data_IF_526342598384
#
_entry.id   IF_526342598384
#
_cell.length_a   1.000
_cell.length_b   1.000
_cell.length_c   1.000
_cell.angle_alpha   90.00
_cell.angle_beta   90.00
_cell.angle_gamma   90.00
#
_symmetry.space_group_name_H-M   'P 1'
#
loop_
_entity.id
_entity.type
_entity.pdbx_description
1 polymer ?
#
# COMPACT_ATOMS: atom_id res chain seq x y z
N UNK A 1 -6.10 6.71 -17.08
CA UNK A 1 -5.99 7.91 -17.12
C UNK A 1 -6.02 8.40 -18.88
N UNK A 2 -6.36 9.56 -19.21
CA UNK A 2 -6.88 10.09 -20.50
C UNK A 2 -5.47 9.88 -21.37
N UNK A 3 -5.65 10.15 -22.74
CA UNK A 3 -4.65 10.29 -23.56
C UNK A 3 -3.31 11.22 -23.33
N UNK A 4 -3.62 12.46 -23.44
CA UNK A 4 -3.69 13.46 -22.83
C UNK A 4 -2.80 13.30 -21.42
N UNK A 5 -3.32 13.22 -20.45
CA UNK A 5 -2.55 12.98 -19.23
C UNK A 5 -1.65 11.68 -19.55
N UNK A 6 -1.46 10.77 -20.38
CA UNK A 6 -0.54 9.52 -20.53
C UNK A 6 0.48 10.17 -21.59
N UNK A 7 -0.05 11.03 -22.57
CA UNK A 7 1.33 12.21 -22.84
C UNK A 7 2.29 12.62 -22.01
N UNK A 8 1.59 13.82 -21.49
CA UNK A 8 1.90 14.61 -20.25
C UNK A 8 3.11 13.41 -19.24
N UNK A 9 2.41 12.31 -18.98
CA UNK A 9 3.48 11.68 -18.52
C UNK A 9 4.28 11.54 -18.09
N UNK A 10 4.27 10.92 -20.02
CA UNK A 10 5.75 10.19 -20.40
C UNK A 10 6.55 10.92 -20.89
N UNK A 11 6.21 12.29 -20.59
CA UNK A 11 7.28 13.24 -20.95
C UNK A 11 7.70 13.70 -19.31
N UNK A 12 6.82 13.52 -18.54
CA UNK A 12 7.83 14.40 -17.13
C UNK A 12 8.14 12.90 -16.63
N UNK A 13 8.27 11.32 -17.17
CA UNK A 13 9.26 10.87 -16.48
C UNK A 13 10.14 10.86 -17.24
N UNK A 14 10.55 11.50 -18.60
CA UNK A 14 12.37 11.86 -18.75
C UNK A 14 12.59 13.50 -18.93
N UNK A 15 11.71 14.09 -18.45
CA UNK A 15 11.90 15.96 -18.49
C UNK A 15 11.31 16.30 -17.00
N UNK A 16 12.05 15.67 -15.63
CA UNK A 16 11.22 16.41 -14.77
C UNK A 16 11.36 17.51 -14.44
N UNK A 17 10.05 18.16 -13.71
CA UNK A 17 10.55 19.54 -13.08
C UNK A 17 10.18 20.33 -14.60
N UNK A 18 9.41 20.32 -15.23
CA UNK A 18 8.86 21.16 -16.54
C UNK A 18 7.86 21.84 -16.26
N UNK A 19 8.27 23.20 -17.06
CA UNK A 19 7.32 23.92 -16.87
C UNK A 19 5.85 23.56 -17.93
N UNK A 20 4.33 24.28 -17.77
CA UNK A 20 3.48 23.71 -18.52
C UNK A 20 3.36 24.30 -19.88
N UNK A 21 4.16 25.33 -20.26
CA UNK A 21 4.49 25.30 -21.76
C UNK A 21 5.11 24.38 -22.41
N UNK A 22 6.66 24.08 -21.71
CA UNK A 22 7.38 23.16 -22.10
C UNK A 22 6.37 21.66 -22.66
N UNK A 23 6.04 21.47 -22.04
CA UNK A 23 5.06 20.28 -21.63
C UNK A 23 3.99 20.59 -22.94
N UNK A 24 3.48 21.63 -22.75
CA UNK A 24 2.17 21.60 -24.32
C UNK A 24 3.05 21.94 -25.71
N UNK A 25 4.61 22.48 -25.90
CA UNK A 25 5.16 22.18 -26.63
C UNK A 25 5.42 20.65 -27.47
N UNK A 26 6.09 20.02 -26.65
CA UNK A 26 6.10 18.41 -26.43
C UNK A 26 4.86 17.56 -26.69
N UNK A 27 3.73 17.46 -26.44
CA UNK A 27 2.54 16.64 -26.44
C UNK A 27 2.11 17.46 -27.67
N UNK A 28 2.28 18.59 -28.31
CA UNK A 28 1.54 19.00 -29.46
C UNK A 28 0.15 19.60 -29.14
N UNK A 29 -0.03 20.02 -27.69
CA UNK A 29 -1.59 20.69 -27.28
C UNK A 29 -1.64 22.12 -26.45
N UNK A 30 -2.34 22.28 -26.37
CA UNK A 30 -2.77 23.85 -26.17
C UNK A 30 -2.30 24.03 -24.46
N UNK A 31 -1.64 24.74 -23.91
CA UNK A 31 -0.79 24.95 -22.97
C UNK A 31 -2.29 24.99 -21.57
N UNK A 32 -3.54 25.50 -21.75
CA UNK A 32 -4.37 25.76 -21.28
C UNK A 32 -5.62 24.30 -21.11
N UNK A 33 -5.05 23.14 -22.01
CA UNK A 33 -5.71 22.07 -22.12
C UNK A 33 -4.86 21.23 -21.28
N UNK A 34 -3.20 21.62 -21.25
CA UNK A 34 -2.05 20.56 -20.23
C UNK A 34 -2.58 21.30 -19.10
N UNK A 35 -2.34 22.94 -18.55
CA UNK A 35 -2.65 23.38 -17.57
C UNK A 35 -4.01 22.45 -16.85
N UNK A 36 -5.20 22.60 -17.51
CA UNK A 36 -6.26 21.72 -16.88
C UNK A 36 -6.39 20.42 -16.37
N UNK A 37 -5.54 19.38 -17.51
CA UNK A 37 -5.17 17.82 -17.06
C UNK A 37 -4.17 18.10 -15.87
N UNK A 38 -2.94 19.02 -15.84
CA UNK A 38 -2.41 18.54 -14.66
C UNK A 38 -2.84 19.19 -13.22
N UNK A 39 -4.02 20.12 -13.79
CA UNK A 39 -4.40 20.55 -12.20
C UNK A 39 -5.59 19.31 -11.71
N UNK A 40 -6.04 18.72 -12.32
CA UNK A 40 -7.29 18.40 -12.49
C UNK A 40 -6.66 16.63 -12.08
N UNK A 41 -5.25 16.31 -12.22
CA UNK A 41 -4.82 15.29 -11.48
C UNK A 41 -3.82 15.51 -10.95
N UNK A 42 -3.61 16.51 -10.37
CA UNK A 42 -3.03 17.18 -9.02
C UNK A 42 -2.82 16.06 -8.03
N UNK A 43 -1.85 15.88 -7.76
CA UNK A 43 -1.79 15.05 -6.09
C UNK A 43 -1.92 13.55 -6.48
N UNK A 44 -2.27 13.28 -7.75
CA UNK A 44 -2.95 11.44 -8.37
C UNK A 44 -1.84 11.26 -9.10
N UNK A 45 -1.57 12.02 -9.99
CA UNK A 45 -0.38 11.52 -11.69
C UNK A 45 0.78 13.05 -10.98
N UNK A 46 0.69 13.66 -10.99
CA UNK A 46 1.09 15.25 -10.98
C UNK A 46 1.93 15.61 -9.72
N UNK A 47 2.43 16.16 -9.35
CA UNK A 47 3.22 17.34 -8.54
C UNK A 47 3.89 18.60 -8.86
N UNK A 48 2.93 19.80 -8.18
CA UNK A 48 3.73 21.15 -8.57
C UNK A 48 5.04 20.98 -7.30
N UNK A 49 5.76 21.80 -7.95
CA UNK A 49 6.75 21.91 -7.41
C UNK A 49 7.17 23.51 -6.62
N UNK A 50 8.00 23.96 -5.76
CA UNK A 50 7.89 25.13 -5.67
C UNK A 50 8.24 26.35 -6.65
N UNK A 51 7.51 27.77 -7.40
CA UNK A 51 7.99 28.42 -7.67
C UNK A 51 7.17 29.11 -8.56
N UNK A 52 7.15 30.15 -9.65
CA UNK A 52 6.35 30.73 -10.13
C UNK A 52 7.55 31.46 -12.01
N UNK A 53 7.17 30.51 -12.86
CA UNK A 53 5.95 29.93 -13.45
C UNK A 53 6.04 27.99 -12.72
N UNK A 54 4.84 27.51 -12.39
CA UNK A 54 4.53 26.23 -11.91
C UNK A 54 5.25 25.33 -12.66
N UNK A 55 6.23 24.62 -11.64
CA UNK A 55 7.06 23.32 -12.74
C UNK A 55 6.28 22.20 -11.70
N UNK A 56 6.39 20.52 -13.24
CA UNK A 56 5.73 19.86 -12.59
C UNK A 56 6.24 18.54 -12.61
N UNK A 57 6.30 17.52 -12.01
CA UNK A 57 6.96 16.15 -11.83
C UNK A 57 5.78 15.38 -12.34
N UNK A 58 6.00 13.88 -12.63
CA UNK A 58 5.36 13.15 -13.08
C UNK A 58 4.71 12.31 -11.66
N UNK A 59 4.30 12.06 -11.20
CA UNK A 59 4.48 11.28 -9.95
C UNK A 59 4.26 9.82 -10.07
N UNK A 60 5.32 9.28 -10.62
CA UNK A 60 5.22 7.56 -10.35
C UNK A 60 4.63 6.78 -9.43
N UNK A 61 3.34 6.23 -10.03
CA UNK A 61 2.96 5.89 -8.80
C UNK A 61 3.49 4.25 -8.66
N UNK A 62 4.87 3.82 -9.03
CA UNK A 62 6.05 3.49 -8.80
C UNK A 62 6.69 3.47 -7.48
N UNK A 63 6.45 5.11 -7.59
CA UNK A 63 7.36 5.91 -6.83
C UNK A 63 6.75 6.23 -5.01
N UNK A 64 5.82 7.18 -5.73
CA UNK A 64 5.03 7.28 -4.48
C UNK A 64 4.52 6.59 -3.24
N UNK A 65 4.01 5.08 -3.78
CA UNK A 65 3.68 3.88 -2.87
C UNK A 65 4.96 3.21 -2.51
N UNK A 66 5.67 3.69 -2.87
CA UNK A 66 7.30 2.97 -2.29
C UNK A 66 7.87 3.02 -1.17
N UNK A 67 7.24 2.48 0.08
CA UNK A 67 8.03 2.90 1.22
C UNK A 67 9.22 1.89 1.63
N UNK A 68 10.49 2.22 1.80
CA UNK A 68 11.48 1.44 2.23
C UNK A 68 11.40 0.74 3.48
N UNK A 69 11.92 0.26 3.71
CA UNK A 69 11.74 -1.12 4.90
C UNK A 69 12.38 -0.16 5.56
N UNK A 70 13.01 0.67 5.83
CA UNK A 70 14.02 1.99 6.73
C UNK A 70 12.60 2.66 7.09
N UNK A 71 11.82 2.93 6.10
CA UNK A 71 10.97 4.40 6.38
C UNK A 71 9.30 3.44 7.25
N UNK A 72 9.55 2.07 6.65
CA UNK A 72 8.59 1.15 7.79
C UNK A 72 8.58 1.04 8.98
N UNK A 73 9.88 1.58 9.59
CA UNK A 73 10.52 0.97 11.18
C UNK A 73 10.37 -0.38 11.06
N UNK A 74 11.02 -0.90 10.37
CA UNK A 74 10.96 -2.52 10.50
C UNK A 74 10.02 -3.00 10.55
N UNK A 75 8.73 -2.45 10.58
CA UNK A 75 7.32 -3.59 10.67
C UNK A 75 6.92 -3.65 8.87
N UNK A 76 6.34 -4.92 9.47
CA UNK A 76 5.84 -5.90 8.60
C UNK A 76 4.29 -5.13 7.54
N UNK A 77 4.00 -5.76 6.31
CA UNK A 77 2.89 -4.54 5.79
C UNK A 77 1.67 -4.88 6.86
N UNK A 78 0.89 -5.26 7.82
CA UNK A 78 0.00 -5.15 8.67
C UNK A 78 0.37 -3.63 9.32
N UNK A 79 1.15 -3.93 9.82
CA UNK A 79 1.77 -3.30 10.70
C UNK A 79 1.89 -1.25 10.05
N UNK A 80 2.35 -1.86 8.80
CA UNK A 80 2.60 -0.22 7.89
C UNK A 80 0.72 -0.02 7.51
N UNK A 81 0.03 -0.65 7.22
CA UNK A 81 -1.56 -0.37 7.34
C UNK A 81 -1.92 -0.47 8.34
N UNK A 82 -0.93 -0.14 9.64
CA UNK A 82 -1.83 0.36 10.82
C UNK A 82 -2.39 -0.59 12.14
N UNK A 83 -1.96 -1.85 11.38
CA UNK A 83 -2.58 -3.08 12.21
C UNK A 83 -1.97 -3.01 13.57
N UNK A 84 -2.86 -2.81 14.50
CA UNK A 84 -2.47 -3.17 16.10
C UNK A 84 -3.37 -3.68 17.00
N UNK A 85 -3.02 -4.36 18.01
CA UNK A 85 -3.20 -5.31 18.95
C UNK A 85 -2.83 -4.98 20.54
N UNK A 86 -3.50 -5.34 21.63
CA UNK A 86 -3.17 -4.76 23.13
C UNK A 86 -4.22 -3.47 23.64
N UNK A 87 -3.77 -3.50 24.75
CA UNK A 87 -4.46 -2.92 25.56
C UNK A 87 -4.36 -1.21 24.93
N UNK A 88 -3.70 -0.43 23.98
CA UNK A 88 -3.60 0.37 22.96
C UNK A 88 -3.97 0.34 21.27
N UNK A 89 -4.83 -1.19 21.04
CA UNK A 89 -4.32 -1.29 19.90
C UNK A 89 -6.20 -0.62 19.39
N UNK A 90 -6.43 -1.21 18.35
CA UNK A 90 -7.93 -0.86 17.45
C UNK A 90 -8.35 -2.09 17.87
N UNK A 91 -9.86 -1.86 18.10
CA UNK A 91 -10.88 -2.67 18.09
C UNK A 91 -11.18 -3.75 16.84
N UNK A 92 -11.72 -4.78 16.90
CA UNK A 92 -11.88 -5.98 16.10
C UNK A 92 -12.98 -5.59 15.11
N UNK A 93 -12.82 -4.61 14.91
CA UNK A 93 -13.52 -4.01 13.40
C UNK A 93 -12.58 -3.86 12.61
N UNK A 94 -11.74 -2.13 13.20
CA UNK A 94 -10.55 -1.48 12.68
C UNK A 94 -10.26 -2.81 12.28
N UNK A 95 -9.12 -3.62 12.90
CA UNK A 95 -8.40 -4.87 12.97
C UNK A 95 -8.44 -5.98 11.72
N UNK A 96 -9.63 -5.96 11.86
CA UNK A 96 -10.49 -6.77 11.16
C UNK A 96 -10.88 -6.32 9.31
N UNK A 97 -11.05 -4.76 9.30
CA UNK A 97 -10.79 -4.04 8.05
C UNK A 97 -9.46 -3.80 7.09
N UNK A 98 -8.86 -3.90 8.06
CA UNK A 98 -7.12 -3.75 7.53
C UNK A 98 -6.82 -5.25 7.03
N UNK A 99 -6.94 -6.47 7.71
CA UNK A 99 -6.39 -7.86 7.44
C UNK A 99 -7.52 -8.32 6.04
N UNK A 100 -8.48 -7.88 5.78
CA UNK A 100 -9.64 -7.70 4.75
C UNK A 100 -9.18 -6.73 3.70
N UNK A 101 -8.41 -5.89 3.97
CA UNK A 101 -8.04 -5.04 2.67
C UNK A 101 -6.75 -5.40 2.63
N UNK A 102 -5.49 -5.96 2.95
CA UNK A 102 -4.64 -6.87 2.81
C UNK A 102 -4.89 -8.13 1.72
N UNK A 103 -6.49 -8.71 1.70
CA UNK A 103 -6.63 -9.76 1.57
C UNK A 103 -7.32 -9.34 -0.15
N UNK A 104 -7.64 -8.28 -0.26
CA UNK A 104 -9.20 -8.42 -0.90
C UNK A 104 -8.73 -7.26 -2.27
N UNK A 105 -7.49 -6.24 -1.89
CA UNK A 105 -7.18 -5.45 -2.41
C UNK A 105 -5.60 -5.14 -2.85
N UNK A 106 -5.27 -4.70 -3.75
CA UNK A 106 -4.12 -4.57 -4.57
C UNK A 106 -3.03 -3.56 -3.27
N UNK A 107 -2.39 -4.21 -2.58
CA UNK A 107 -1.13 -3.71 -1.50
C UNK A 107 -0.27 -2.79 -2.32
N UNK A 108 -0.34 -1.82 -1.38
CA UNK A 108 1.14 -1.19 -1.41
C UNK A 108 2.40 -1.45 -1.63
N UNK A 109 3.31 -0.79 -2.21
CA UNK A 109 4.39 -1.36 -2.48
C UNK A 109 5.43 -1.06 -1.41
N UNK A 110 5.64 -1.88 -0.10
CA UNK A 110 6.86 -1.81 0.56
C UNK A 110 7.64 -2.52 0.45
N UNK A 111 8.81 -1.97 0.74
CA UNK A 111 10.54 -3.08 0.98
C UNK A 111 10.81 -2.93 -0.25
N UNK A 112 11.22 -4.14 -0.44
CA UNK A 112 11.59 -5.11 -2.01
C UNK A 112 10.71 -5.44 -2.69
N UNK A 113 10.68 -5.73 -3.98
CA UNK A 113 9.70 -6.43 -5.06
C UNK A 113 9.85 -8.26 -4.42
N UNK A 114 11.02 -8.38 -3.93
CA UNK A 114 10.92 -9.72 -3.13
C UNK A 114 9.78 -9.71 -1.86
N UNK A 115 10.57 -9.22 -1.27
CA UNK A 115 9.15 -9.04 -0.06
C UNK A 115 7.22 -8.94 -0.76
N UNK A 116 7.34 -8.34 -1.32
CA UNK A 116 6.23 -8.24 -2.26
C UNK A 116 5.64 -9.63 -2.73
N UNK A 117 6.41 -10.26 -3.39
CA UNK A 117 5.86 -11.39 -4.07
C UNK A 117 5.58 -12.35 -3.08
N UNK A 118 5.79 -12.66 -2.02
CA UNK A 118 5.68 -13.29 -0.64
C UNK A 118 4.53 -13.43 -0.31
N UNK A 119 3.58 -12.10 -0.74
CA UNK A 119 2.45 -11.77 -0.44
C UNK A 119 1.50 -12.23 -1.61
N UNK A 120 1.93 -12.93 -2.80
CA UNK A 120 0.72 -13.29 -3.77
C UNK A 120 -0.06 -12.62 -4.02
N UNK A 121 -1.05 -12.96 -4.46
CA UNK A 121 -2.55 -12.60 -5.57
C UNK A 121 -3.51 -12.31 -4.66
N UNK A 122 -4.20 -10.92 -5.18
CA UNK A 122 -5.14 -10.86 -4.44
C UNK A 122 -6.44 -12.10 -4.23
N UNK A 123 -6.94 -12.32 -2.84
CA UNK A 123 -7.66 -13.52 -2.79
C UNK A 123 -6.67 -14.73 -3.02
N UNK A 124 -5.72 -14.74 -3.10
CA UNK A 124 -4.99 -16.43 -3.14
C UNK A 124 -4.75 -17.03 -1.66
N UNK A 125 -5.17 -18.25 -1.90
CA UNK A 125 -4.37 -19.23 -0.51
C UNK A 125 -3.06 -18.66 -0.07
N UNK A 126 -1.53 -18.74 -1.07
CA UNK A 126 -0.50 -17.46 -0.59
C UNK A 126 -0.69 -16.57 0.32
N UNK A 127 -1.46 -15.76 -0.25
CA UNK A 127 -1.88 -14.32 0.40
C UNK A 127 -2.08 -14.61 1.91
N UNK A 128 -3.10 -15.52 2.10
CA UNK A 128 -4.04 -15.81 3.12
C UNK A 128 -2.86 -16.64 4.14
N UNK A 129 -2.80 -17.75 3.51
CA UNK A 129 -1.29 -18.25 4.53
C UNK A 129 -0.15 -17.10 4.80
N UNK A 130 0.61 -16.23 4.43
CA UNK A 130 1.31 -15.58 4.65
C UNK A 130 0.93 -14.79 5.56
N UNK A 131 -0.65 -14.15 5.56
CA UNK A 131 -1.29 -13.13 6.69
C UNK A 131 -1.57 -13.91 7.78
N UNK A 132 -1.72 -15.35 8.25
CA UNK A 132 -2.13 -15.73 9.16
C UNK A 132 -1.14 -16.42 9.88
N UNK A 133 0.28 -16.81 8.96
CA UNK A 133 1.73 -17.00 9.46
C UNK A 133 1.99 -15.47 10.10
N UNK A 134 2.03 -14.90 9.64
CA UNK A 134 2.67 -13.14 10.19
C UNK A 134 2.34 -13.15 11.52
N UNK A 135 0.46 -13.31 11.54
CA UNK A 135 -0.02 -13.11 12.92
C UNK A 135 0.70 -14.11 14.03
N UNK A 136 0.76 -15.74 13.82
CA UNK A 136 1.01 -16.42 14.27
C UNK A 136 2.85 -16.17 14.79
N UNK A 137 3.26 -15.84 14.23
CA UNK A 137 4.71 -15.55 14.41
C UNK A 137 4.70 -14.21 15.57
N UNK A 138 3.65 -13.40 15.07
CA UNK A 138 3.68 -12.24 16.26
C UNK A 138 2.77 -12.49 17.99
N UNK A 139 2.33 -13.89 18.00
CA UNK A 139 1.85 -14.76 18.80
C UNK A 139 2.42 -15.35 19.69
N UNK A 140 3.56 -16.23 19.06
CA UNK A 140 4.79 -16.90 19.28
C UNK A 140 5.72 -16.82 19.61
N UNK A 141 6.22 -15.66 19.42
CA UNK A 141 7.10 -14.88 19.84
C UNK A 141 7.29 -13.54 21.34
N UNK A 142 5.91 -13.32 20.99
CA UNK A 142 5.93 -12.50 22.04
C UNK A 142 5.65 -12.97 23.98
N UNK A 143 6.22 -12.54 25.21
CA UNK A 143 5.79 -12.96 26.21
C UNK A 143 4.15 -13.10 26.37
N UNK A 144 3.84 -14.65 26.96
CA UNK A 144 2.32 -13.81 26.90
C UNK A 144 1.77 -13.54 27.87
N UNK A 145 2.59 -13.33 29.51
CA UNK A 145 2.03 -12.92 30.40
C UNK A 145 2.56 -11.20 30.38
N UNK A 146 3.10 -10.80 29.19
CA UNK A 146 3.06 -9.11 29.07
C UNK A 146 1.83 -8.75 27.63
N UNK A 147 1.36 -9.81 26.95
CA UNK A 147 0.85 -9.34 25.78
C UNK A 147 -0.53 -10.14 25.48
N UNK A 148 -1.11 -10.71 26.80
CA UNK A 148 -2.67 -10.96 27.24
C UNK A 148 -3.55 -10.64 26.03
N UNK A 149 -3.36 -9.57 26.13
CA UNK A 149 -4.58 -9.17 25.31
C UNK A 149 -4.27 -9.46 23.51
N UNK A 150 -3.35 -8.95 23.46
CA UNK A 150 -2.35 -8.68 22.40
C UNK A 150 -2.72 -10.46 21.50
N UNK A 151 -2.19 -11.63 21.90
CA UNK A 151 -2.55 -12.93 22.42
C UNK A 151 -3.97 -13.29 21.40
N UNK A 152 -5.10 -13.10 22.56
CA UNK A 152 -6.15 -13.46 22.60
C UNK A 152 -6.56 -12.14 20.98
N UNK A 153 -6.40 -11.41 20.72
CA UNK A 153 -6.17 -10.55 19.64
C UNK A 153 -6.10 -11.38 18.46
N UNK A 154 -4.74 -11.81 18.77
CA UNK A 154 -4.37 -12.30 17.27
C UNK A 154 -5.21 -14.00 16.61
N UNK A 155 -5.21 -14.57 18.16
CA UNK A 155 -5.86 -15.74 17.86
C UNK A 155 -7.36 -15.82 17.13
N UNK A 156 -8.00 -14.62 17.63
CA UNK A 156 -9.32 -14.21 17.00
C UNK A 156 -9.53 -13.69 15.74
N UNK A 157 -8.50 -13.26 15.46
CA UNK A 157 -8.35 -12.35 13.72
C UNK A 157 -7.86 -13.53 13.19
N UNK A 158 -7.09 -14.63 13.47
CA UNK A 158 -6.60 -15.95 12.56
C UNK A 158 -8.01 -16.86 12.26
N UNK A 159 -8.69 -16.91 13.26
CA UNK A 159 -9.88 -17.46 13.09
C UNK A 159 -10.86 -17.21 12.31
N UNK A 160 -11.15 -15.49 12.51
CA UNK A 160 -11.83 -14.96 11.73
C UNK A 160 -11.08 -15.12 10.05
N UNK A 161 -10.21 -14.73 10.00
CA UNK A 161 -9.89 -14.72 8.60
C UNK A 161 -9.97 -16.61 7.71
N UNK A 162 -9.49 -17.17 8.54
CA UNK A 162 -9.36 -18.81 8.22
C UNK A 162 -11.15 -19.69 7.77
N UNK A 163 -12.28 -18.53 8.60
CA UNK A 163 -13.10 -18.86 8.14
C UNK A 163 -13.97 -17.89 7.39
N UNK A 164 -13.73 -17.02 7.29
CA UNK A 164 -14.18 -16.01 6.35
C UNK A 164 -13.53 -16.24 4.79
N UNK A 165 -12.45 -16.77 4.59
CA UNK A 165 -11.98 -17.53 3.41
C UNK A 165 -11.53 -18.61 3.28
N UNK A 166 -12.89 -19.64 4.40
CA UNK A 166 -12.58 -21.19 4.10
C UNK A 166 -12.28 -21.64 3.18
N UNK A 167 -12.60 -21.17 1.95
CA UNK A 167 -12.49 -21.61 0.20
C UNK A 167 -11.29 -22.07 -0.11
N UNK A 168 -10.13 -20.94 0.34
CA UNK A 168 -9.06 -21.36 0.24
C UNK A 168 -8.72 -22.08 0.47
N UNK A 169 -8.73 -22.95 1.51
CA UNK A 169 -8.56 -24.04 1.45
C UNK A 169 -7.08 -24.22 2.77
N UNK A 170 -6.34 -22.65 3.38
CA UNK A 170 -5.54 -22.71 4.07
C UNK A 170 -5.59 -23.17 5.69
N UNK A 171 -5.21 -23.94 6.08
CA UNK A 171 -4.70 -24.60 7.01
C UNK A 171 -4.26 -23.61 8.72
N UNK A 172 -4.90 -24.25 9.60
CA UNK A 172 -4.85 -22.57 10.82
C UNK A 172 -3.26 -23.51 11.37
N UNK A 173 -2.29 -22.17 11.36
CA UNK A 173 -0.91 -22.12 11.53
C UNK A 173 -0.78 -22.53 13.59
N UNK A 174 0.51 -23.42 13.56
CA UNK A 174 0.65 -23.71 14.95
C UNK A 174 0.79 -22.46 16.03
N UNK A 175 0.10 -22.57 17.16
CA UNK A 175 0.07 -21.45 17.93
C UNK A 175 0.79 -21.97 19.01
N UNK A 176 1.78 -21.62 19.99
CA UNK A 176 2.63 -22.20 21.07
C UNK A 176 2.61 -20.83 22.38
#
# INVERSE_FOLDING_TARGET
MTELETKIFKFLLSHPNSEAKQIAAEVGEVKALVNLALYSASERLFKKTEGTPPRWIAMNPSQSDRLDYKDCQGRGLPGVMGYKTGATGDGSYKRRSILMHIMEKPLPRINSQQYMAEWGEIMSPVRLERLVNHLAVQHNTRPAGQFIDSHREWIADIDFLLERYESLGVNRPTLR
#
